data_IF_423220263546
#
_entry.id   IF_423220263546
#
_cell.length_a   1.000
_cell.length_b   1.000
_cell.length_c   1.000
_cell.angle_alpha   90.00
_cell.angle_beta   90.00
_cell.angle_gamma   90.00
#
_symmetry.space_group_name_H-M   'P 1'
#
loop_
_entity.id
_entity.type
_entity.pdbx_description
1 polymer ?
#
# COMPACT_ATOMS: atom_id res chain seq x y z
N UNK A 1 0.94 0.43 -17.98
CA UNK A 1 1.73 1.50 -17.28
C UNK A 1 1.45 1.41 -15.28
N UNK A 2 2.30 0.95 -14.96
CA UNK A 2 2.77 0.42 -13.71
C UNK A 2 2.73 1.70 -12.70
N UNK A 3 1.93 1.68 -11.96
CA UNK A 3 1.52 2.50 -10.97
C UNK A 3 2.54 2.11 -9.70
N UNK A 4 3.16 1.38 -9.66
CA UNK A 4 3.88 0.90 -9.03
C UNK A 4 5.19 1.85 -8.64
N UNK A 5 5.64 2.03 -10.40
CA UNK A 5 7.07 2.62 -10.20
C UNK A 5 6.80 3.85 -10.25
N UNK A 6 5.88 4.74 -10.08
CA UNK A 6 5.53 6.37 -10.01
C UNK A 6 5.12 6.35 -8.58
N UNK A 7 4.50 5.48 -8.12
CA UNK A 7 4.73 5.48 -6.30
C UNK A 7 5.94 5.62 -5.68
N UNK A 8 7.24 4.77 -6.16
CA UNK A 8 8.45 4.71 -5.51
C UNK A 8 9.41 5.96 -5.83
N UNK A 9 9.20 6.95 -6.72
CA UNK A 9 9.70 8.16 -7.43
C UNK A 9 9.27 9.50 -5.94
N UNK A 10 7.64 9.15 -5.91
CA UNK A 10 6.79 10.40 -4.59
C UNK A 10 7.71 9.90 -3.02
N UNK A 11 7.69 8.68 -2.85
CA UNK A 11 8.20 8.59 -1.29
C UNK A 11 9.20 8.76 -0.75
N UNK A 12 9.06 9.83 0.44
CA UNK A 12 10.20 10.60 1.24
C UNK A 12 11.52 9.26 1.14
N UNK A 13 12.64 9.66 1.82
CA UNK A 13 13.29 8.89 2.34
C UNK A 13 13.08 7.95 3.54
N UNK A 14 12.25 8.68 4.51
CA UNK A 14 11.81 7.53 5.62
C UNK A 14 10.71 6.59 5.36
N UNK A 15 10.36 7.30 4.21
CA UNK A 15 8.61 6.31 3.63
C UNK A 15 9.65 4.85 3.05
N UNK A 16 10.45 5.56 1.95
CA UNK A 16 10.69 4.22 1.15
C UNK A 16 11.70 3.45 2.75
N UNK A 17 12.32 4.05 3.78
CA UNK A 17 12.78 3.05 4.62
C UNK A 17 12.02 2.20 5.32
N UNK A 18 11.02 3.02 5.80
CA UNK A 18 9.44 2.25 6.29
C UNK A 18 9.13 1.25 5.43
N UNK A 19 9.08 1.24 4.22
CA UNK A 19 8.35 0.36 3.25
C UNK A 19 9.33 -0.68 2.83
N UNK A 20 10.63 -0.65 3.29
CA UNK A 20 11.82 -1.86 2.83
C UNK A 20 11.94 -2.45 4.37
N UNK A 21 11.27 -2.02 5.40
CA UNK A 21 11.61 -2.11 6.42
C UNK A 21 10.48 -3.61 6.70
N UNK A 22 9.07 -2.96 6.51
CA UNK A 22 7.83 -4.22 6.25
C UNK A 22 8.08 -5.05 4.99
N UNK A 23 8.68 -4.42 4.28
CA UNK A 23 8.93 -5.92 3.18
C UNK A 23 9.81 -6.56 3.62
N UNK A 24 11.19 -6.50 4.53
CA UNK A 24 11.51 -7.30 4.56
C UNK A 24 11.45 -8.33 5.89
N UNK A 25 10.41 -7.72 6.97
CA UNK A 25 9.71 -8.06 7.77
C UNK A 25 8.84 -9.23 7.31
N UNK A 26 8.15 -9.03 6.33
CA UNK A 26 7.37 -9.80 5.49
C UNK A 26 7.90 -11.00 4.46
N UNK A 27 8.92 -10.63 4.11
CA UNK A 27 10.04 -11.70 3.57
C UNK A 27 10.46 -12.32 4.77
N UNK A 28 10.67 -12.14 5.62
CA UNK A 28 11.43 -13.14 6.63
C UNK A 28 10.06 -14.02 7.74
N UNK A 29 9.49 -13.48 7.15
CA UNK A 29 7.62 -14.48 7.02
C UNK A 29 7.55 -13.59 8.38
N UNK A 30 7.83 -12.56 9.25
CA UNK A 30 7.29 -12.25 10.56
C UNK A 30 6.35 -11.29 10.61
N UNK A 31 5.99 -10.43 9.60
CA UNK A 31 4.92 -9.98 9.33
C UNK A 31 3.78 -10.91 8.66
N UNK A 32 2.41 -10.82 8.27
CA UNK A 32 1.11 -11.26 7.33
C UNK A 32 1.27 -10.18 6.32
N UNK A 33 1.10 -10.30 5.14
CA UNK A 33 0.79 -10.11 4.06
C UNK A 33 0.16 -8.42 3.75
N UNK A 34 -1.00 -8.92 4.70
CA UNK A 34 -1.74 -7.87 4.62
C UNK A 34 -1.12 -6.34 5.16
N UNK A 35 0.14 -6.44 5.83
CA UNK A 35 0.67 -5.10 6.45
C UNK A 35 1.18 -4.68 5.36
N UNK A 36 2.46 -4.97 4.03
CA UNK A 36 2.52 -4.21 3.01
C UNK A 36 1.73 -3.80 2.47
N UNK A 37 0.61 -4.47 2.24
CA UNK A 37 -0.36 -4.31 0.94
C UNK A 37 -1.02 -3.10 1.39
N UNK A 38 -1.55 -2.91 2.97
CA UNK A 38 -2.04 -1.66 3.17
C UNK A 38 -1.02 -0.38 3.41
N UNK A 39 0.35 -0.54 3.60
CA UNK A 39 0.98 0.08 3.89
C UNK A 39 1.24 1.09 2.31
N UNK A 40 0.89 0.31 1.25
CA UNK A 40 1.65 0.55 -0.28
C UNK A 40 0.03 1.08 -0.47
N UNK A 41 -1.10 0.39 0.28
CA UNK A 41 -2.52 1.59 0.11
C UNK A 41 -2.18 2.58 0.27
N UNK A 42 -1.96 3.17 1.51
CA UNK A 42 -1.81 4.34 2.59
C UNK A 42 -1.01 5.50 1.39
N UNK A 43 -0.11 4.76 1.07
CA UNK A 43 1.12 5.80 0.61
C UNK A 43 0.57 6.46 -1.22
N UNK A 44 -0.49 5.11 -1.43
CA UNK A 44 -0.97 5.54 -3.24
C UNK A 44 -2.21 6.61 -2.72
N UNK A 45 -3.11 6.73 -1.65
CA UNK A 45 -4.12 6.94 -0.97
C UNK A 45 -3.28 8.85 -0.57
N UNK A 46 -2.28 8.88 -0.27
CA UNK A 46 -1.38 9.99 0.29
C UNK A 46 -0.77 10.83 -1.12
N UNK A 47 -0.37 10.23 -2.04
CA UNK A 47 0.44 10.47 -2.90
C UNK A 47 -0.34 10.55 -4.25
N UNK A 48 -1.54 9.98 -4.38
CA UNK A 48 -2.46 10.03 -5.96
C UNK A 48 -3.93 10.57 -5.36
N UNK A 49 -4.38 11.24 -4.43
CA UNK A 49 -4.95 12.04 -3.94
C UNK A 49 -5.50 13.69 -4.75
N UNK A 50 -4.21 13.46 -5.91
CA UNK A 50 -4.57 14.71 -6.80
C UNK A 50 -5.17 13.96 -7.70
N UNK A 51 -5.10 12.97 -8.15
CA UNK A 51 -5.80 12.29 -9.21
C UNK A 51 -7.35 11.63 -8.71
N UNK A 52 -7.57 11.65 -7.62
CA UNK A 52 -8.45 11.00 -7.17
C UNK A 52 -9.91 11.54 -6.79
N UNK A 53 -9.60 13.35 -7.32
CA UNK A 53 -10.79 13.86 -7.51
C UNK A 53 -12.05 13.16 -8.36
N UNK A 54 -11.79 12.69 -9.77
CA UNK A 54 -12.08 12.55 -10.76
C UNK A 54 -12.46 11.01 -11.03
N UNK A 55 -11.68 9.88 -10.39
CA UNK A 55 -12.07 8.63 -10.60
C UNK A 55 -12.19 7.93 -9.35
N UNK A 56 -13.76 7.32 -9.65
CA UNK A 56 -14.12 6.40 -8.87
C UNK A 56 -13.53 4.91 -8.50
N UNK A 57 -12.48 4.84 -8.76
CA UNK A 57 -11.73 3.46 -9.12
C UNK A 57 -11.43 3.18 -7.59
N UNK A 58 -11.25 3.83 -6.71
CA UNK A 58 -10.55 3.74 -5.07
C UNK A 58 -11.34 3.56 -4.09
N UNK A 59 -12.49 2.52 -4.45
CA UNK A 59 -13.20 2.40 -3.12
C UNK A 59 -13.61 1.04 -3.00
N UNK A 60 -12.37 0.02 -2.73
CA UNK A 60 -12.83 -1.52 -2.23
C UNK A 60 -13.28 -1.52 -0.83
N UNK A 61 -14.90 -1.51 -0.91
CA UNK A 61 -15.37 -1.56 0.84
C UNK A 61 -14.22 -2.34 1.80
N UNK A 62 -14.33 -1.88 2.80
CA UNK A 62 -13.21 -2.37 4.39
C UNK A 62 -13.59 -3.79 4.07
N UNK A 63 -15.13 -4.12 3.83
CA UNK A 63 -15.53 -5.80 3.48
C UNK A 63 -15.09 -6.64 3.17
N UNK A 64 -14.08 -6.33 1.85
CA UNK A 64 -13.14 -7.40 1.04
C UNK A 64 -11.94 -7.34 1.65
N UNK A 65 -11.67 -6.58 2.50
CA UNK A 65 -10.58 -7.13 3.23
C UNK A 65 -10.38 -7.74 4.29
N UNK A 66 -11.50 -7.80 4.97
CA UNK A 66 -11.70 -8.75 6.07
C UNK A 66 -12.05 -10.02 6.42
N UNK A 67 -12.49 -10.22 4.74
CA UNK A 67 -13.32 -11.85 4.46
C UNK A 67 -11.85 -12.27 4.15
N UNK A 68 -10.47 -11.90 4.38
CA UNK A 68 -9.62 -12.94 3.84
C UNK A 68 -8.27 -12.82 5.20
N UNK A 69 -9.04 -12.67 6.45
CA UNK A 69 -8.20 -13.06 7.45
C UNK A 69 -9.05 -14.25 8.48
N UNK A 70 -9.53 -15.02 7.59
CA UNK A 70 -10.02 -16.29 8.32
C UNK A 70 -9.62 -17.91 7.34
N UNK A 71 -8.32 -17.62 7.55
CA UNK A 71 -7.46 -19.28 8.44
C UNK A 71 -6.46 -18.75 9.13
#
# INVERSE_FOLDING_TARGET
>A
MHMAGHLEKRLTPDEKAELGEVLDLYRAERLPLVVPVTLIRHFVRKYDEARLRDEVYLNPHPAELQLRNHV
#
